data_IF_867835684975
#
_entry.id   IF_867835684975
#
_cell.length_a   1.000
_cell.length_b   1.000
_cell.length_c   1.000
_cell.angle_alpha   90.00
_cell.angle_beta   90.00
_cell.angle_gamma   90.00
#
_symmetry.space_group_name_H-M   'P 1'
#
loop_
_entity.id
_entity.type
_entity.pdbx_description
1 polymer ?
#
# COMPACT_ATOMS: atom_id res chain seq x y z
N UNK A 1 2.40 11.66 1.64
CA UNK A 1 0.92 11.41 2.67
C UNK A 1 1.06 11.29 3.70
N UNK A 2 0.13 11.32 5.04
CA UNK A 2 -0.01 11.32 6.05
C UNK A 2 -0.56 10.06 6.74
N UNK A 3 0.65 9.14 7.67
CA UNK A 3 0.33 8.02 8.24
C UNK A 3 -0.41 8.03 9.52
N UNK A 4 -1.50 8.12 9.91
CA UNK A 4 -1.95 8.63 11.29
C UNK A 4 -2.00 7.29 11.57
N UNK A 5 -1.78 7.01 13.35
CA UNK A 5 -1.61 5.78 14.15
C UNK A 5 -1.89 4.55 13.16
N UNK A 6 -0.77 4.05 12.36
CA UNK A 6 -0.74 2.86 11.36
C UNK A 6 0.43 2.19 12.32
N UNK A 7 0.04 0.56 11.89
CA UNK A 7 0.99 -0.16 12.55
C UNK A 7 1.62 -0.25 10.82
N UNK A 8 2.36 -1.01 10.88
CA UNK A 8 3.94 -1.11 10.05
C UNK A 8 3.50 -2.95 9.61
N UNK A 9 3.83 -3.79 8.81
CA UNK A 9 3.74 -4.74 8.13
C UNK A 9 4.52 -5.63 7.74
N UNK A 10 4.80 -6.79 8.24
CA UNK A 10 5.65 -8.01 7.48
C UNK A 10 5.48 -8.78 6.14
N UNK A 11 6.14 -8.03 4.89
CA UNK A 11 5.17 -8.48 3.69
C UNK A 11 6.48 -9.60 3.33
N UNK A 12 5.97 -10.19 2.68
CA UNK A 12 6.89 -11.72 1.89
C UNK A 12 6.13 -12.17 0.38
N UNK A 13 6.92 -12.25 -0.71
CA UNK A 13 6.71 -13.20 -1.29
C UNK A 13 5.77 -14.29 -1.22
N UNK A 14 4.31 -14.43 -1.74
CA UNK A 14 4.19 -13.58 -3.20
C UNK A 14 3.63 -12.21 -2.95
N UNK A 15 3.32 -11.55 -1.86
CA UNK A 15 2.38 -10.25 -1.42
C UNK A 15 3.92 -9.30 -2.17
N UNK A 16 3.53 -8.23 -2.42
CA UNK A 16 4.54 -6.80 -2.88
C UNK A 16 4.32 -6.09 -1.94
N UNK A 17 5.24 -5.16 -1.72
CA UNK A 17 5.20 -3.91 -0.84
C UNK A 17 5.27 -2.79 -1.40
N UNK A 18 4.18 -1.77 -1.50
CA UNK A 18 4.22 -0.31 -2.23
C UNK A 18 4.68 0.44 -1.71
N UNK A 19 4.00 0.61 -0.27
CA UNK A 19 4.68 1.63 0.71
C UNK A 19 5.08 1.82 1.72
N UNK A 20 6.05 2.84 2.40
CA UNK A 20 6.88 1.95 3.28
C UNK A 20 6.67 3.66 4.30
N UNK A 21 7.44 3.34 5.44
CA UNK A 21 7.41 4.44 7.04
C UNK A 21 8.05 5.48 5.97
N UNK A 22 9.22 5.69 5.08
CA UNK A 22 10.36 6.19 4.59
C UNK A 22 11.49 6.52 5.64
N UNK A 23 12.52 7.44 5.47
CA UNK A 23 14.05 7.93 5.99
C UNK A 23 13.34 8.66 7.60
N UNK A 24 12.57 9.35 7.32
CA UNK A 24 11.92 10.34 8.50
C UNK A 24 10.76 9.92 10.01
N UNK A 25 10.24 8.60 9.91
CA UNK A 25 9.66 7.81 10.90
C UNK A 25 10.36 6.72 11.49
N UNK A 26 9.99 6.25 12.96
CA UNK A 26 10.08 5.13 13.41
C UNK A 26 8.81 3.80 13.65
N UNK A 27 9.09 2.25 12.89
CA UNK A 27 10.69 2.21 12.54
C UNK A 27 10.62 2.70 11.19
N UNK A 28 12.28 2.59 10.68
CA UNK A 28 13.05 3.28 9.43
C UNK A 28 12.73 2.50 8.26
N UNK A 29 12.29 2.55 6.99
CA UNK A 29 12.02 1.99 5.56
C UNK A 29 11.06 0.48 6.12
N UNK A 30 10.16 0.74 6.37
CA UNK A 30 9.11 -0.46 6.97
C UNK A 30 7.92 -0.37 6.04
N UNK A 31 7.48 -1.48 5.46
CA UNK A 31 6.23 -1.49 4.48
C UNK A 31 5.33 -1.31 5.48
N UNK A 32 4.18 -0.34 4.83
CA UNK A 32 2.55 -0.05 5.46
C UNK A 32 1.50 -0.61 4.19
N UNK A 33 2.15 -0.64 3.41
CA UNK A 33 1.31 -0.83 2.28
C UNK A 33 1.40 -2.08 1.32
N UNK A 34 0.73 -3.34 1.27
CA UNK A 34 0.94 -4.40 0.64
C UNK A 34 0.29 -4.94 -0.12
N UNK A 35 0.30 -5.03 -1.38
CA UNK A 35 -1.42 -5.74 -2.28
C UNK A 35 -0.20 -7.27 -3.01
N UNK A 36 -1.45 -7.96 -3.38
CA UNK A 36 -1.29 -9.52 -3.75
C UNK A 36 -2.52 -9.76 -4.82
N UNK A 37 -2.37 -10.42 -6.08
CA UNK A 37 -2.66 -11.10 -6.74
C UNK A 37 -2.62 -12.43 -7.09
N UNK A 38 -3.36 -12.76 -7.43
CA UNK A 38 -3.81 -13.92 -7.28
C UNK A 38 -3.30 -14.87 -8.56
N UNK A 39 -2.80 -15.55 -8.95
CA UNK A 39 -2.21 -15.43 -10.66
C UNK A 39 -3.55 -16.28 -11.12
N UNK A 40 -3.87 -17.71 -10.60
CA UNK A 40 -4.98 -18.40 -10.89
C UNK A 40 -6.32 -17.66 -10.85
N UNK A 41 -7.01 -17.31 -10.48
CA UNK A 41 -7.79 -16.68 -9.84
C UNK A 41 -8.36 -15.25 -10.29
N UNK A 42 -7.13 -14.61 -10.54
CA UNK A 42 -7.29 -12.56 -10.95
C UNK A 42 -7.62 -12.50 -9.50
N UNK A 43 -8.20 -12.85 -8.16
CA UNK A 43 -8.39 -12.36 -6.85
C UNK A 43 -7.30 -11.71 -6.85
N UNK A 44 -7.76 -10.18 -5.92
CA UNK A 44 -7.02 -9.09 -5.52
C UNK A 44 -7.42 -8.49 -3.95
N UNK A 45 -5.87 -9.01 -3.48
CA UNK A 45 -5.87 -8.45 -1.62
C UNK A 45 -5.06 -7.44 -1.78
N UNK A 46 -5.57 -5.97 -0.50
CA UNK A 46 -5.00 -5.01 -0.67
C UNK A 46 -5.04 -5.01 1.27
N UNK A 47 -3.54 -4.99 1.63
CA UNK A 47 -3.91 -4.33 2.92
C UNK A 47 -2.94 -3.36 3.03
N UNK A 48 -3.33 -2.28 4.31
CA UNK A 48 -3.15 -1.18 4.88
C UNK A 48 -2.70 -0.90 5.99
N UNK A 49 -1.90 -1.07 7.03
CA UNK A 49 -2.01 -0.50 8.11
C UNK A 49 -2.53 0.39 9.06
N UNK A 50 -3.02 1.52 8.48
CA UNK A 50 -4.05 2.40 8.99
C UNK A 50 -4.78 2.77 8.37
N UNK A 51 -6.33 2.88 9.42
CA UNK A 51 -7.69 3.09 9.16
C UNK A 51 -7.93 4.18 8.84
N UNK A 52 -7.11 5.36 9.94
CA UNK A 52 -7.22 6.57 10.17
C UNK A 52 -6.79 7.26 8.90
N UNK A 53 -6.24 6.63 7.97
CA UNK A 53 -5.33 7.60 6.65
C UNK A 53 -6.66 7.58 5.61
N UNK A 54 -8.03 6.93 6.00
CA UNK A 54 -9.21 7.35 4.92
C UNK A 54 -10.29 7.65 5.79
N UNK A 55 -10.13 7.98 6.87
CA UNK A 55 -11.22 8.83 7.82
C UNK A 55 -11.48 10.07 7.39
N UNK A 56 -12.51 10.91 7.28
CA UNK A 56 -12.64 12.54 7.31
C UNK A 56 -11.99 13.73 7.44
N UNK A 57 -10.91 13.15 8.65
CA UNK A 57 -10.33 14.08 8.92
C UNK A 57 -8.41 13.84 8.54
N UNK A 58 -8.48 12.96 7.69
CA UNK A 58 -7.16 12.81 7.17
C UNK A 58 -7.44 12.36 5.41
N UNK A 59 -8.14 12.18 5.26
CA UNK A 59 -8.55 11.85 3.56
C UNK A 59 -8.41 13.01 2.09
N UNK A 60 -8.30 14.45 2.64
CA UNK A 60 -8.32 15.54 2.16
C UNK A 60 -6.83 16.17 2.78
N UNK A 61 -5.78 15.85 3.36
CA UNK A 61 -4.62 15.81 4.34
C UNK A 61 -3.60 15.66 3.39
N UNK A 62 -2.74 16.37 2.70
CA UNK A 62 -1.74 16.20 1.77
C UNK A 62 -2.07 15.37 0.61
N UNK A 63 -1.38 14.36 -0.12
CA UNK A 63 -2.02 13.25 -0.81
C UNK A 63 -2.58 12.10 -1.08
N UNK A 64 -3.05 12.11 0.47
CA UNK A 64 -4.27 10.88 1.24
C UNK A 64 -5.04 10.73 -0.30
N UNK A 65 -5.35 10.95 -0.69
CA UNK A 65 -6.21 11.01 -1.68
C UNK A 65 -5.79 9.77 -2.86
N UNK A 66 -4.40 10.60 -3.66
CA UNK A 66 -3.96 9.87 -4.24
C UNK A 66 -3.40 8.12 -3.87
N UNK A 67 -3.70 7.76 -2.63
CA UNK A 67 -3.19 6.64 -2.13
C UNK A 67 -4.48 5.68 -1.83
N UNK A 68 -5.60 6.60 -1.88
CA UNK A 68 -7.16 5.71 -2.09
C UNK A 68 -7.44 5.49 -3.61
N UNK A 69 -7.07 6.23 -4.38
CA UNK A 69 -7.19 6.09 -5.51
C UNK A 69 -6.40 4.83 -6.08
N UNK A 70 -4.91 4.84 -6.01
CA UNK A 70 -4.22 3.74 -6.21
C UNK A 70 -4.43 2.56 -5.70
N UNK A 71 -4.87 2.42 -4.23
CA UNK A 71 -5.06 1.15 -3.93
C UNK A 71 -7.04 0.38 -4.68
N UNK A 72 -8.14 1.82 -4.61
CA UNK A 72 -9.28 1.66 -5.36
C UNK A 72 -9.09 0.62 -6.86
N UNK A 73 -8.33 1.48 -7.79
CA UNK A 73 -8.08 1.58 -8.44
C UNK A 73 -6.95 -0.12 -9.06
N UNK A 74 -6.37 -0.56 -7.97
CA UNK A 74 -5.73 -1.91 -7.98
C UNK A 74 -7.00 -2.87 -7.63
N UNK A 75 -7.52 -2.70 -6.99
CA UNK A 75 -9.10 -3.56 -6.45
C UNK A 75 -9.93 -3.47 -8.01
N UNK A 76 -10.81 -2.11 -7.91
CA UNK A 76 -11.42 -2.39 -9.21
C UNK A 76 -11.02 -2.63 -10.92
N UNK A 77 -9.80 -2.47 -10.75
CA UNK A 77 -9.57 -2.41 -12.32
C UNK A 77 -7.91 -3.10 -12.68
N UNK A 78 -8.55 -3.72 -14.05
CA UNK A 78 -6.84 -4.94 -14.29
C UNK A 78 -5.71 -4.17 -14.72
N UNK A 79 -5.89 -2.97 -14.94
CA UNK A 79 -4.68 -2.20 -15.46
C UNK A 79 -3.89 -2.12 -15.18
N UNK A 80 -3.73 -2.07 -13.61
CA UNK A 80 -2.64 -1.98 -13.02
C UNK A 80 -1.71 -3.04 -12.97
N UNK A 81 -0.91 -2.77 -13.52
CA UNK A 81 0.77 -4.03 -13.82
C UNK A 81 1.32 -3.34 -12.72
N UNK A 82 1.63 -4.15 -11.44
CA UNK A 82 2.44 -3.87 -10.20
C UNK A 82 3.97 -4.44 -11.67
N UNK A 83 5.24 -3.21 -11.02
CA UNK A 83 6.28 -3.05 -11.95
C UNK A 83 7.21 -4.74 -11.22
N UNK A 84 7.23 -5.54 -12.17
CA UNK A 84 8.29 -6.89 -11.66
C UNK A 84 9.62 -6.20 -11.28
N UNK A 85 9.95 -5.06 -11.31
CA UNK A 85 11.15 -4.74 -10.85
C UNK A 85 11.09 -4.75 -9.87
N UNK A 86 10.40 -3.46 -9.09
CA UNK A 86 10.08 -2.88 -7.46
C UNK A 86 9.40 -4.25 -6.68
N UNK A 87 8.69 -5.00 -7.74
CA UNK A 87 8.22 -6.65 -6.95
C UNK A 87 9.23 -7.36 -6.59
N UNK A 88 10.28 -7.72 -7.11
CA UNK A 88 11.39 -8.18 -6.62
C UNK A 88 12.69 -7.67 -5.84
N UNK A 89 12.54 -6.62 -5.70
CA UNK A 89 13.46 -5.54 -4.79
C UNK A 89 12.86 -3.83 -4.33
N UNK A 90 11.89 -4.73 -3.16
CA UNK A 90 11.58 -3.18 -2.48
C UNK A 90 12.23 -2.55 -1.51
N UNK A 91 12.50 -1.55 -2.00
CA UNK A 91 13.45 -0.36 -1.12
C UNK A 91 12.28 0.49 -0.06
#
# INVERSE_FOLDING_TARGET
>A
FLYPYGATLNVAKPAISIFSTGSVSYPLNRPICAFYKHPNTNGKLAVLGSTAIFSDQYIDKEDNHKLKDIVFNFLTSDEIKLNQIDAEDPE
#
